data_IF_825778909392
#
_entry.id   IF_825778909392
#
_cell.length_a   1.000
_cell.length_b   1.000
_cell.length_c   1.000
_cell.angle_alpha   90.00
_cell.angle_beta   90.00
_cell.angle_gamma   90.00
#
_symmetry.space_group_name_H-M   'P 1'
#
loop_
_entity.id
_entity.type
_entity.pdbx_description
1 polymer ?
#
# COMPACT_ATOMS: atom_id res chain seq x y z
N UNK A 1 -23.41 19.33 1.34
CA UNK A 1 -22.42 19.84 2.16
C UNK A 1 -21.83 20.96 1.10
N UNK A 2 -21.13 21.98 1.53
CA UNK A 2 -21.11 23.26 1.12
C UNK A 2 -19.67 23.52 0.80
N UNK A 3 -19.19 23.26 2.00
CA UNK A 3 -17.23 23.21 1.76
C UNK A 3 -16.76 21.63 1.83
N UNK A 4 -17.44 20.81 1.11
CA UNK A 4 -16.75 19.52 0.55
C UNK A 4 -15.98 19.39 -0.37
N UNK A 5 -14.92 18.84 -0.65
CA UNK A 5 -14.18 18.15 -1.90
C UNK A 5 -14.34 16.70 -1.99
N UNK A 6 -14.43 15.99 -2.86
CA UNK A 6 -14.58 14.63 -2.82
C UNK A 6 -13.94 14.45 -3.87
N UNK A 7 -13.05 13.11 -3.48
CA UNK A 7 -12.03 12.52 -4.60
C UNK A 7 -11.82 11.52 -4.58
N UNK A 8 -11.68 11.15 -6.25
CA UNK A 8 -12.06 9.22 -5.87
C UNK A 8 -11.29 8.69 -5.77
N UNK A 9 -10.62 8.60 -4.75
CA UNK A 9 -9.77 8.19 -3.74
C UNK A 9 -7.99 8.15 -4.62
N UNK A 10 -8.13 9.28 -4.25
CA UNK A 10 -6.83 9.30 -5.10
C UNK A 10 -5.49 10.27 -4.41
N UNK A 11 -5.79 10.08 -3.28
CA UNK A 11 -4.71 10.15 -2.42
C UNK A 11 -3.30 9.67 -2.39
N UNK A 12 -3.35 9.02 -2.69
CA UNK A 12 -2.13 8.22 -3.25
C UNK A 12 -1.58 7.77 -4.97
N UNK A 13 -2.08 8.47 -5.64
CA UNK A 13 -2.23 8.60 -6.73
C UNK A 13 -0.63 8.81 -7.72
N UNK A 14 0.14 9.49 -6.57
CA UNK A 14 1.16 9.95 -7.36
C UNK A 14 2.38 8.56 -7.73
N UNK A 15 3.60 8.97 -8.25
CA UNK A 15 4.14 8.09 -9.20
C UNK A 15 5.08 7.45 -8.13
N UNK A 16 5.21 8.01 -7.40
CA UNK A 16 6.64 8.36 -6.35
C UNK A 16 5.32 7.57 -5.19
N UNK A 17 4.33 7.58 -4.91
CA UNK A 17 3.76 7.26 -3.69
C UNK A 17 3.14 5.42 -4.14
N UNK A 18 2.93 5.52 -5.45
CA UNK A 18 2.59 3.78 -6.04
C UNK A 18 3.87 2.87 -6.06
N UNK A 19 5.46 3.59 -6.53
CA UNK A 19 6.41 3.04 -6.67
C UNK A 19 6.94 2.08 -5.31
N UNK A 20 6.50 3.41 -4.20
CA UNK A 20 6.87 2.69 -2.81
C UNK A 20 5.88 1.71 -2.34
N UNK A 21 4.90 2.16 -2.34
CA UNK A 21 4.15 0.98 -1.88
C UNK A 21 3.89 -0.57 -2.96
N UNK A 22 4.16 -0.56 -4.36
CA UNK A 22 4.58 -1.60 -4.82
C UNK A 22 5.75 -2.76 -4.54
N UNK A 23 7.02 -1.22 -4.13
CA UNK A 23 8.44 -2.23 -3.35
C UNK A 23 8.04 -2.79 -1.79
N UNK A 24 6.91 -2.18 -1.22
CA UNK A 24 6.50 -2.96 0.02
C UNK A 24 5.49 -4.15 0.31
N UNK A 25 4.88 -3.86 -1.33
CA UNK A 25 4.03 -5.31 -1.34
C UNK A 25 4.62 -6.68 -1.56
N UNK A 26 5.89 -6.12 -2.93
CA UNK A 26 6.52 -7.31 -3.07
C UNK A 26 7.80 -7.82 -2.22
N UNK A 27 8.24 -7.21 -0.79
CA UNK A 27 9.15 -7.66 -0.13
C UNK A 27 8.33 -8.33 0.76
N UNK A 28 6.97 -8.04 1.37
CA UNK A 28 6.02 -8.58 2.11
C UNK A 28 6.14 -10.06 1.00
N UNK A 29 5.50 -10.15 0.07
CA UNK A 29 5.21 -10.92 -0.16
C UNK A 29 6.61 -12.23 -0.41
N UNK A 30 7.77 -11.82 -1.07
CA UNK A 30 9.08 -12.57 -0.89
C UNK A 30 9.03 -12.87 0.53
N UNK A 31 9.39 -12.09 1.24
CA UNK A 31 9.28 -12.72 2.99
C UNK A 31 8.20 -13.92 3.28
N UNK A 32 7.01 -13.60 2.66
CA UNK A 32 5.96 -14.74 3.20
C UNK A 32 6.24 -16.19 2.37
N UNK A 33 6.49 -16.20 1.12
CA UNK A 33 7.12 -16.95 0.36
C UNK A 33 8.58 -17.76 0.83
N UNK A 34 9.38 -16.82 1.47
CA UNK A 34 10.66 -17.93 1.97
C UNK A 34 10.41 -17.91 4.02
N UNK A 35 9.18 -17.82 4.31
CA UNK A 35 8.66 -18.30 5.28
C UNK A 35 8.83 -17.34 6.49
N UNK A 36 9.39 -15.77 6.38
CA UNK A 36 10.04 -14.70 7.18
C UNK A 36 8.81 -13.74 7.20
N UNK A 37 7.89 -13.54 7.46
CA UNK A 37 6.83 -12.57 7.29
C UNK A 37 7.38 -11.49 7.75
N UNK A 38 7.15 -10.14 6.98
CA UNK A 38 7.78 -8.69 7.24
C UNK A 38 6.04 -8.30 8.17
N UNK A 39 5.23 -8.17 7.59
CA UNK A 39 3.72 -8.07 8.60
C UNK A 39 2.89 -9.26 8.10
N UNK A 40 2.23 -10.08 9.18
CA UNK A 40 1.29 -10.50 9.09
C UNK A 40 0.26 -9.80 9.74
N UNK A 41 -0.85 -10.14 9.35
CA UNK A 41 -2.70 -9.76 9.06
C UNK A 41 -3.63 -10.56 9.73
N UNK A 42 -2.85 -11.78 10.01
CA UNK A 42 -3.55 -12.78 10.33
C UNK A 42 -3.27 -12.72 12.00
N UNK A 43 -4.82 -12.95 12.50
CA UNK A 43 -5.01 -12.45 13.52
C UNK A 43 -5.05 -14.39 13.87
#
# INVERSE_FOLDING_TARGET
ARNCYITPHIAWASAAARERLMQIMLDNIKAFLDGKPINSVIK
#
